data_IF_573702554274
#
_entry.id   IF_573702554274
#
_cell.length_a   1.000
_cell.length_b   1.000
_cell.length_c   1.000
_cell.angle_alpha   90.00
_cell.angle_beta   90.00
_cell.angle_gamma   90.00
#
_symmetry.space_group_name_H-M   'P 1'
#
loop_
_entity.id
_entity.type
_entity.pdbx_description
1 polymer ?
#
# COMPACT_ATOMS: atom_id res chain seq x y z
N UNK A 1 15.92 -2.52 7.42
CA UNK A 1 14.50 -1.92 7.20
C UNK A 1 14.39 0.30 7.41
N UNK A 2 15.06 0.73 8.02
CA UNK A 2 14.95 2.22 7.66
C UNK A 2 15.36 2.83 6.68
N UNK A 3 16.31 2.23 5.82
CA UNK A 3 16.46 3.51 4.44
C UNK A 3 15.43 2.44 3.53
N UNK A 4 14.88 1.01 3.15
CA UNK A 4 13.71 0.93 2.38
C UNK A 4 12.68 1.70 2.88
N UNK A 5 12.65 1.67 3.53
CA UNK A 5 11.23 2.64 4.06
C UNK A 5 11.10 4.20 3.77
N UNK A 6 12.62 4.85 4.12
CA UNK A 6 12.75 6.01 3.56
C UNK A 6 12.57 5.95 1.99
N UNK A 7 13.20 5.82 1.32
CA UNK A 7 12.87 5.45 -0.36
C UNK A 7 11.07 5.11 -0.44
N UNK A 8 10.80 4.18 0.01
CA UNK A 8 9.31 4.31 0.45
C UNK A 8 8.71 5.72 0.13
N UNK A 9 8.59 6.64 1.36
CA UNK A 9 8.37 7.82 1.32
C UNK A 9 8.53 8.53 0.51
N UNK A 10 9.94 8.33 -0.24
CA UNK A 10 10.35 9.23 -0.74
C UNK A 10 9.76 9.31 -2.37
N UNK A 11 9.69 8.33 -2.49
CA UNK A 11 8.23 7.55 -3.54
C UNK A 11 7.44 8.00 -4.19
N UNK A 12 6.40 7.80 -2.54
CA UNK A 12 4.87 8.01 -2.10
C UNK A 12 5.21 9.53 -1.95
N UNK A 13 5.98 10.20 -1.93
CA UNK A 13 5.87 12.21 -1.76
C UNK A 13 6.20 12.35 -3.85
N UNK A 14 6.73 11.60 -4.22
CA UNK A 14 6.64 11.68 -5.77
C UNK A 14 5.65 11.29 -6.29
N UNK A 15 4.84 10.80 -6.18
CA UNK A 15 3.46 10.02 -6.40
C UNK A 15 2.45 11.15 -6.37
N UNK A 16 2.31 11.60 -5.16
CA UNK A 16 1.10 12.64 -4.90
C UNK A 16 1.56 13.93 -5.17
N UNK A 17 2.76 14.12 -5.97
CA UNK A 17 3.39 15.69 -6.15
C UNK A 17 3.81 16.73 -4.94
N UNK A 18 3.87 15.71 -3.97
CA UNK A 18 4.50 16.11 -2.72
C UNK A 18 6.37 16.64 -2.39
N UNK A 19 6.60 17.77 -1.71
CA UNK A 19 8.06 17.98 -1.19
C UNK A 19 7.88 17.73 -0.09
N UNK A 20 8.74 17.08 0.24
CA UNK A 20 9.18 16.69 1.74
C UNK A 20 9.47 18.11 2.44
N UNK A 21 8.72 18.27 3.41
CA UNK A 21 8.79 19.78 4.61
C UNK A 21 9.08 19.88 5.37
N UNK A 22 9.23 18.76 6.11
CA UNK A 22 9.14 18.12 7.77
C UNK A 22 10.41 18.56 7.98
N UNK A 23 10.33 18.90 9.17
CA UNK A 23 11.98 18.89 9.81
C UNK A 23 12.25 17.90 10.28
N UNK A 24 14.31 17.16 9.96
CA UNK A 24 14.42 16.43 10.41
C UNK A 24 14.34 15.25 11.44
N UNK A 25 14.01 15.71 12.54
CA UNK A 25 13.37 14.78 13.37
C UNK A 25 12.14 14.75 13.38
N UNK A 26 11.30 15.23 13.04
CA UNK A 26 9.54 14.76 12.57
C UNK A 26 9.75 13.95 11.45
N UNK A 27 10.63 14.14 10.21
CA UNK A 27 10.75 12.98 8.93
C UNK A 27 11.35 11.81 10.17
N UNK A 28 12.34 11.89 11.04
CA UNK A 28 12.93 10.75 12.02
C UNK A 28 11.90 9.92 12.73
N UNK A 29 11.17 10.57 13.13
CA UNK A 29 9.51 10.74 13.97
C UNK A 29 8.70 9.28 13.09
N UNK A 30 8.29 9.69 11.73
CA UNK A 30 7.88 8.93 10.68
C UNK A 30 8.51 7.87 10.37
N UNK A 31 9.42 8.07 9.73
CA UNK A 31 10.13 6.96 9.65
C UNK A 31 10.19 5.36 10.54
N UNK A 32 10.41 5.89 11.90
CA UNK A 32 10.57 5.12 13.08
C UNK A 32 9.48 4.48 13.49
N UNK A 33 8.07 5.44 13.70
CA UNK A 33 6.47 4.70 13.49
C UNK A 33 6.22 4.13 12.19
N UNK A 34 6.45 4.47 11.04
CA UNK A 34 6.22 3.39 9.65
C UNK A 34 6.91 2.29 10.25
N UNK A 35 8.34 2.25 10.20
CA UNK A 35 9.20 0.65 10.20
C UNK A 35 8.37 -0.28 11.43
N UNK A 36 8.42 0.43 12.36
CA UNK A 36 7.96 -0.25 13.70
C UNK A 36 6.55 -0.88 13.70
N UNK A 37 5.34 -0.29 12.67
CA UNK A 37 3.80 -0.51 12.34
C UNK A 37 4.59 -1.66 11.47
N UNK A 38 5.22 -1.73 10.25
CA UNK A 38 5.43 -2.93 9.49
C UNK A 38 5.85 -3.85 10.16
N UNK A 39 6.66 -4.05 10.94
CA UNK A 39 7.33 -5.04 12.08
C UNK A 39 6.23 -5.54 12.78
N UNK A 40 5.33 -4.67 12.95
CA UNK A 40 4.17 -5.37 14.09
C UNK A 40 3.25 -5.91 13.27
N UNK A 41 2.85 -5.73 12.32
CA UNK A 41 1.92 -5.61 11.30
C UNK A 41 2.61 -7.36 10.97
N UNK A 42 3.62 -7.49 10.43
CA UNK A 42 4.58 -8.81 9.99
C UNK A 42 4.24 -9.53 11.36
N UNK A 43 4.53 -9.44 12.43
CA UNK A 43 4.73 -10.19 13.71
C UNK A 43 3.10 -10.91 13.51
N UNK A 44 2.19 -9.90 13.65
CA UNK A 44 0.97 -10.13 13.59
C UNK A 44 0.56 -10.74 12.41
N UNK A 45 1.28 -10.98 10.91
CA UNK A 45 1.11 -11.77 10.18
C UNK A 45 1.32 -13.03 10.28
N UNK A 46 2.53 -12.81 11.09
CA UNK A 46 3.38 -14.31 11.27
C UNK A 46 2.79 -15.69 12.19
N UNK A 47 1.80 -14.72 13.35
CA UNK A 47 1.45 -15.12 14.59
C UNK A 47 0.01 -15.80 13.73
N UNK A 48 -0.92 -14.97 13.29
CA UNK A 48 -1.94 -15.53 12.42
C UNK A 48 -1.98 -17.22 11.62
N UNK A 49 -0.55 -17.17 10.71
CA UNK A 49 -0.51 -18.10 9.86
C UNK A 49 0.30 -19.46 11.18
N UNK A 50 1.15 -18.87 12.26
CA UNK A 50 1.82 -19.89 12.67
C UNK A 50 0.55 -20.42 14.14
N UNK A 51 -0.21 -19.47 14.62
CA UNK A 51 -0.87 -20.22 15.83
C UNK A 51 -2.39 -20.11 15.69
N UNK A 52 -2.89 -19.65 14.74
CA UNK A 52 -3.97 -19.95 14.59
C UNK A 52 -3.96 -21.75 14.24
N UNK A 53 -3.80 -22.65 13.03
CA UNK A 53 -3.77 -23.65 13.20
C UNK A 53 -3.39 -24.47 14.38
N UNK A 54 -2.35 -23.76 15.06
CA UNK A 54 -1.88 -25.18 16.35
C UNK A 54 -3.30 -24.45 17.76
N UNK A 55 -3.65 -23.50 17.88
CA UNK A 55 -4.80 -23.15 18.36
C UNK A 55 -6.01 -24.00 18.01
N UNK A 56 -6.51 -24.20 16.77
CA UNK A 56 -7.47 -25.27 16.44
C UNK A 56 -7.41 -26.50 16.32
N UNK A 57 -6.27 -27.22 15.84
CA UNK A 57 -5.61 -28.51 16.46
C UNK A 57 -6.10 -28.72 17.77
N UNK A 58 -5.81 -27.67 19.19
CA UNK A 58 -5.09 -28.03 20.27
C UNK A 58 -6.83 -27.92 21.51
N UNK A 59 -7.08 -27.49 20.88
CA UNK A 59 -9.38 -27.02 21.05
C UNK A 59 -9.77 -28.05 20.69
N UNK A 60 -9.48 -29.32 20.00
CA UNK A 60 -9.93 -30.55 19.25
C UNK A 60 -11.73 -29.93 18.67
N UNK A 61 -11.38 -28.70 17.70
CA UNK A 61 -12.51 -28.33 17.32
C UNK A 61 -13.28 -29.09 16.45
N UNK A 62 -15.11 -29.64 16.60
CA UNK A 62 -15.66 -30.40 15.53
C UNK A 62 -15.42 -29.92 14.23
N UNK A 63 -14.89 -30.84 12.90
CA UNK A 63 -15.38 -30.25 12.04
C UNK A 63 -17.36 -30.23 11.66
N UNK A 64 -17.74 -29.20 10.90
CA UNK A 64 -17.13 -27.90 10.45
C UNK A 64 -16.27 -26.95 10.51
N UNK A 65 -16.60 -26.62 12.16
CA UNK A 65 -16.06 -25.28 12.63
C UNK A 65 -14.23 -25.03 12.08
N UNK A 66 -13.15 -25.95 11.96
CA UNK A 66 -12.22 -26.37 12.12
C UNK A 66 -11.78 -25.90 10.70
N UNK A 67 -12.56 -26.04 9.74
CA UNK A 67 -12.46 -25.60 7.88
C UNK A 67 -12.43 -24.03 8.12
N UNK A 68 -14.06 -24.06 8.69
CA UNK A 68 -14.06 -22.48 8.70
C UNK A 68 -13.58 -21.99 9.41
N UNK A 69 -12.40 -22.06 10.04
CA UNK A 69 -11.36 -20.98 11.26
C UNK A 69 -10.21 -21.13 10.09
N UNK A 70 -9.77 -21.92 9.96
CA UNK A 70 -8.77 -22.11 8.77
C UNK A 70 -8.75 -21.49 7.45
N UNK A 71 -10.03 -21.23 6.69
CA UNK A 71 -10.30 -20.52 5.88
C UNK A 71 -10.67 -19.19 6.17
N UNK A 72 -10.79 -18.55 7.21
CA UNK A 72 -10.93 -17.46 7.37
C UNK A 72 -9.61 -16.56 7.67
N UNK A 73 -8.63 -17.34 7.79
CA UNK A 73 -7.54 -17.09 8.19
C UNK A 73 -6.67 -16.19 6.78
N UNK A 74 -7.30 -16.65 5.54
CA UNK A 74 -6.71 -15.90 4.31
C UNK A 74 -7.26 -14.19 4.18
N UNK A 75 -9.09 -14.33 4.14
CA UNK A 75 -9.38 -12.94 4.66
C UNK A 75 -8.61 -12.55 5.22
N UNK A 76 -8.59 -12.59 6.83
CA UNK A 76 -7.98 -11.80 7.53
C UNK A 76 -6.87 -11.39 7.06
N UNK A 77 -5.41 -12.25 6.88
CA UNK A 77 -4.51 -11.79 6.67
C UNK A 77 -4.63 -10.61 4.72
N UNK A 78 -5.57 -10.92 4.11
CA UNK A 78 -6.03 -9.61 3.31
C UNK A 78 -6.10 -8.43 4.09
N UNK A 79 -7.22 -8.88 4.77
CA UNK A 79 -7.70 -7.50 5.40
C UNK A 79 -6.38 -6.93 5.97
N UNK A 80 -5.75 -7.01 6.64
CA UNK A 80 -4.41 -7.06 7.41
C UNK A 80 -3.25 -6.31 6.65
N UNK A 81 -3.24 -6.82 5.51
CA UNK A 81 -2.53 -6.51 4.47
C UNK A 81 -3.25 -5.26 4.09
N UNK A 82 -4.44 -5.05 3.43
CA UNK A 82 -4.92 -4.04 2.68
C UNK A 82 -4.92 -2.92 3.70
N UNK A 83 -4.96 -3.06 5.37
CA UNK A 83 -4.50 -2.26 6.44
C UNK A 83 -3.30 -1.45 6.15
N UNK A 84 -2.33 -2.57 5.68
CA UNK A 84 -0.89 -1.87 5.77
C UNK A 84 -0.42 -0.78 4.77
N UNK A 85 -0.88 -1.52 3.61
CA UNK A 85 -0.94 -0.54 2.69
C UNK A 85 -1.96 0.86 2.68
N UNK A 86 -3.08 0.64 3.32
CA UNK A 86 -3.95 1.94 3.53
C UNK A 86 -3.58 3.04 4.60
N UNK A 87 -2.32 2.29 5.67
CA UNK A 87 -1.59 2.94 6.84
C UNK A 87 -0.63 3.93 6.25
N UNK A 88 0.40 2.82 4.67
CA UNK A 88 1.14 3.61 4.09
C UNK A 88 0.71 4.98 3.58
N UNK A 89 -0.31 4.56 2.56
CA UNK A 89 -0.75 5.85 2.08
C UNK A 89 -1.38 7.07 2.40
N UNK A 90 -1.88 6.85 3.66
CA UNK A 90 -2.08 7.72 4.56
C UNK A 90 -1.17 8.68 4.86
N UNK A 91 0.25 8.06 6.07
CA UNK A 91 0.88 8.23 6.94
C UNK A 91 2.13 8.69 6.32
N UNK A 92 2.66 7.63 5.14
CA UNK A 92 3.95 8.24 5.14
C UNK A 92 4.24 10.02 3.27
N UNK A 93 3.22 9.88 3.10
CA UNK A 93 3.35 10.92 2.37
C UNK A 93 3.46 12.40 2.76
N UNK A 94 3.94 13.50 2.94
CA UNK A 94 3.85 14.71 3.65
C UNK A 94 2.60 15.58 2.73
N UNK A 95 1.42 15.65 3.33
CA UNK A 95 0.04 16.49 3.12
C UNK A 95 -0.73 16.19 4.17
N UNK A 96 -2.21 17.07 3.54
CA UNK A 96 -2.74 16.66 4.74
C UNK A 96 -3.94 15.46 4.34
N UNK A 97 -4.09 14.89 5.90
CA UNK A 97 -4.39 13.58 5.77
C UNK A 97 -5.74 12.92 4.60
N UNK A 98 -5.85 12.21 3.98
CA UNK A 98 -6.63 12.00 3.18
C UNK A 98 -8.03 11.45 3.46
N UNK A 99 -9.40 11.19 3.17
CA UNK A 99 -10.73 11.04 3.74
C UNK A 99 -9.98 9.40 3.36
N UNK A 100 -10.72 8.40 3.74
CA UNK A 100 -10.57 6.48 4.03
C UNK A 100 -10.79 6.76 2.67
N UNK A 101 -12.03 7.04 2.19
CA UNK A 101 -13.34 6.72 0.99
C UNK A 101 -11.99 6.81 0.07
N UNK A 102 -11.16 8.01 -0.16
CA UNK A 102 -10.39 8.10 -1.61
C UNK A 102 -8.78 7.15 -1.03
N UNK A 103 -8.86 6.51 -0.17
CA UNK A 103 -7.42 5.57 0.14
C UNK A 103 -8.33 4.03 -0.76
N UNK A 104 -9.41 4.38 -0.48
CA UNK A 104 -9.91 2.21 -0.74
C UNK A 104 -9.66 1.73 -1.51
N UNK A 105 -9.83 2.85 -3.06
CA UNK A 105 -9.65 1.87 -4.61
C UNK A 105 -8.49 1.57 -4.44
N UNK A 106 -7.08 2.83 -4.66
CA UNK A 106 -5.99 2.43 -4.74
C UNK A 106 -5.33 1.56 -4.29
N UNK A 107 -6.09 0.91 -2.33
CA UNK A 107 -5.49 0.39 -1.65
C UNK A 107 -5.82 -1.23 -1.91
N UNK A 108 -6.94 -1.66 -2.76
CA UNK A 108 -7.62 -2.31 -2.99
C UNK A 108 -7.11 -3.03 -4.25
N UNK A 109 -7.04 -2.01 -5.29
CA UNK A 109 -6.08 -2.50 -6.60
C UNK A 109 -4.85 -2.88 -5.50
N UNK A 110 -4.10 -2.13 -5.10
CA UNK A 110 -2.57 -2.60 -4.81
C UNK A 110 -2.46 -3.86 -3.79
N UNK A 111 -3.68 -4.42 -3.31
CA UNK A 111 -3.54 -6.00 -2.33
C UNK A 111 -3.80 -6.41 -3.31
N UNK A 112 -5.15 -6.52 -4.35
CA UNK A 112 -4.88 -7.79 -5.52
C UNK A 112 -3.59 -7.80 -6.19
N UNK A 113 -3.04 -6.63 -6.59
CA UNK A 113 -1.77 -6.45 -7.87
C UNK A 113 -0.11 -7.71 -6.96
N UNK A 114 -0.80 -7.03 -5.42
CA UNK A 114 0.53 -7.36 -4.96
C UNK A 114 -0.02 -9.36 -4.71
N UNK A 115 -1.14 -9.52 -4.49
CA UNK A 115 -1.12 -11.30 -4.43
C UNK A 115 -1.36 -11.65 -5.73
N UNK A 116 -1.68 -11.38 -6.40
CA UNK A 116 -1.16 -11.77 -8.10
C UNK A 116 -0.04 -12.06 -8.72
N UNK A 117 0.88 -10.87 -8.21
CA UNK A 117 2.29 -10.99 -8.24
C UNK A 117 2.94 -11.62 -7.55
N UNK A 118 2.48 -12.04 -6.60
CA UNK A 118 3.35 -13.13 -5.34
C UNK A 118 3.49 -14.53 -6.04
N UNK A 119 1.73 -14.54 -6.11
CA UNK A 119 1.27 -16.06 -6.50
C UNK A 119 2.23 -16.23 -8.35
N UNK A 120 2.22 -15.07 -9.32
CA UNK A 120 2.70 -15.28 -10.68
C UNK A 120 4.22 -15.49 -10.45
N UNK A 121 5.18 -14.55 -8.76
CA UNK A 121 6.50 -15.41 -8.75
C UNK A 121 6.41 -16.18 -7.79
N UNK A 122 5.77 -16.70 -7.47
CA UNK A 122 5.74 -18.31 -6.86
C UNK A 122 5.55 -19.37 -7.88
N UNK A 123 4.86 -19.14 -8.92
CA UNK A 123 4.85 -20.01 -9.75
C UNK A 123 5.89 -20.05 -10.63
N UNK A 124 6.54 -18.85 -11.22
CA UNK A 124 7.52 -18.28 -11.84
C UNK A 124 8.79 -19.14 -10.93
N UNK A 125 9.20 -19.20 -9.97
CA UNK A 125 10.00 -19.94 -8.72
C UNK A 125 9.99 -21.36 -9.29
N UNK A 126 8.94 -21.69 -9.00
CA UNK A 126 8.61 -23.37 -9.16
C UNK A 126 8.62 -23.87 -10.39
N UNK A 127 8.65 -23.07 -11.33
CA UNK A 127 8.30 -23.61 -12.82
C UNK A 127 10.31 -23.81 -13.65
N UNK A 128 10.68 -22.16 -13.08
CA UNK A 128 12.14 -22.17 -13.33
C UNK A 128 13.17 -23.13 -11.87
N UNK A 129 12.88 -24.07 -11.53
CA UNK A 129 13.60 -24.55 -10.33
C UNK A 129 15.08 -24.74 -10.98
N UNK A 130 14.85 -25.37 -12.39
CA UNK A 130 16.53 -25.20 -13.09
C UNK A 130 17.52 -24.25 -12.67
N UNK A 131 17.17 -23.15 -12.89
CA UNK A 131 17.76 -22.03 -12.03
C UNK A 131 18.49 -21.83 -10.65
N UNK A 132 17.56 -22.49 -9.95
CA UNK A 132 18.36 -23.15 -8.18
C UNK A 132 19.29 -24.76 -8.65
N UNK A 133 19.13 -25.06 -9.31
CA UNK A 133 20.26 -26.12 -9.79
C UNK A 133 21.21 -25.94 -10.18
N UNK A 134 21.37 -24.61 -11.18
CA UNK A 134 22.84 -23.97 -11.67
C UNK A 134 23.85 -22.98 -10.91
N UNK A 135 22.37 -21.98 -10.06
CA UNK A 135 22.93 -20.71 -9.33
C UNK A 135 22.76 -21.36 -7.88
N UNK A 136 22.15 -22.19 -7.26
CA UNK A 136 21.97 -22.52 -5.53
C UNK A 136 21.68 -21.27 -4.73
N UNK A 137 22.11 -20.88 -3.90
CA UNK A 137 21.51 -19.74 -3.11
C UNK A 137 21.46 -18.40 -3.77
N UNK A 138 22.03 -18.08 -4.97
CA UNK A 138 21.87 -17.14 -5.67
C UNK A 138 20.52 -16.86 -6.70
N UNK A 139 20.07 -17.67 -6.82
CA UNK A 139 19.13 -17.97 -7.29
C UNK A 139 17.87 -17.35 -5.89
N UNK A 140 17.87 -18.06 -4.80
CA UNK A 140 16.70 -17.73 -3.43
C UNK A 140 16.92 -15.84 -3.60
N UNK A 141 18.51 -14.98 -3.78
CA UNK A 141 18.60 -14.23 -3.52
C UNK A 141 17.94 -13.05 -4.96
N UNK A 142 18.23 -13.40 -5.90
CA UNK A 142 17.34 -12.95 -7.15
C UNK A 142 15.89 -12.94 -6.55
N UNK A 143 15.52 -13.93 -6.42
CA UNK A 143 13.73 -14.07 -6.25
C UNK A 143 13.58 -12.98 -5.24
N UNK A 144 14.03 -13.02 -4.08
CA UNK A 144 13.93 -12.21 -2.68
C UNK A 144 13.82 -10.78 -3.58
N UNK A 145 15.15 -10.05 -4.24
CA UNK A 145 15.26 -9.27 -5.31
C UNK A 145 13.66 -8.84 -5.77
N UNK A 146 13.29 -9.52 -6.66
CA UNK A 146 12.21 -9.58 -7.54
C UNK A 146 11.04 -9.08 -6.85
N UNK A 147 10.87 -10.13 -5.78
CA UNK A 147 9.69 -9.88 -4.58
C UNK A 147 9.76 -8.18 -3.99
N UNK A 148 10.70 -7.90 -3.82
CA UNK A 148 10.84 -6.69 -2.86
C UNK A 148 10.73 -5.68 -4.35
N UNK A 149 10.64 -5.71 -4.96
CA UNK A 149 11.09 -4.36 -6.37
C UNK A 149 9.32 -4.78 -6.92
N UNK A 150 8.96 -5.92 -6.98
CA UNK A 150 7.41 -6.08 -7.26
C UNK A 150 6.22 -5.61 -6.09
N UNK A 151 6.42 -5.81 -4.79
CA UNK A 151 5.95 -5.18 -3.89
C UNK A 151 6.29 -3.74 -3.81
N UNK A 152 7.11 -3.05 -3.86
CA UNK A 152 7.54 -1.36 -4.14
C UNK A 152 6.83 -0.97 -5.02
N UNK A 153 7.19 -1.66 -6.38
CA UNK A 153 6.12 -1.21 -7.36
C UNK A 153 4.67 -1.37 -7.16
N UNK A 154 4.19 -2.72 -7.03
CA UNK A 154 2.60 -1.97 -6.50
C UNK A 154 2.19 -1.30 -5.83
N UNK A 155 2.77 -1.34 -4.91
CA UNK A 155 2.29 -0.13 -3.77
C UNK A 155 2.21 1.39 -4.56
N UNK A 156 3.68 1.31 -4.72
CA UNK A 156 3.49 2.75 -6.21
C UNK A 156 2.20 3.27 -6.65
N UNK A 157 2.26 2.02 -7.36
CA UNK A 157 1.08 2.37 -8.92
C UNK A 157 -0.08 2.40 -7.99
N UNK A 158 -0.44 1.53 -6.59
CA UNK A 158 -1.82 1.58 -6.26
C UNK A 158 -2.03 3.39 -5.49
N UNK A 159 -0.86 4.07 -5.01
CA UNK A 159 -1.01 5.26 -4.79
C UNK A 159 -1.65 6.16 -5.82
N UNK A 160 -0.50 5.46 -6.90
CA UNK A 160 -0.79 6.81 -8.47
C UNK A 160 -2.05 6.63 -8.86
N UNK A 161 -2.93 5.54 -8.55
CA UNK A 161 -4.53 5.31 -8.81
C UNK A 161 -5.08 6.32 -7.92
N UNK A 162 -4.77 6.14 -6.62
CA UNK A 162 -5.62 7.45 -6.03
C UNK A 162 -4.89 8.54 -6.04
N UNK A 163 -4.34 9.00 -5.96
CA UNK A 163 -3.92 10.08 -6.50
C UNK A 163 -4.35 10.57 -7.82
N UNK A 164 -4.27 9.96 -9.12
CA UNK A 164 -4.88 10.47 -10.14
C UNK A 164 -6.63 10.48 -9.59
N UNK A 165 -7.37 9.65 -9.21
CA UNK A 165 -9.04 9.65 -8.82
C UNK A 165 -9.08 10.83 -7.87
N UNK A 166 -8.03 11.12 -7.08
CA UNK A 166 -8.16 12.52 -6.22
C UNK A 166 -8.07 13.97 -6.81
N UNK A 167 -7.16 13.57 -8.32
CA UNK A 167 -7.35 14.70 -9.50
C UNK A 167 -8.22 15.19 -10.19
N UNK A 168 -9.70 13.97 -10.04
CA UNK A 168 -10.66 13.72 -11.10
C UNK A 168 -11.74 14.53 -10.58
N UNK A 169 -11.62 14.89 -9.21
CA UNK A 169 -12.77 15.11 -8.46
C UNK A 169 -12.46 16.72 -7.75
N UNK A 170 -13.41 17.65 -7.96
CA UNK A 170 -13.90 19.17 -7.95
C UNK A 170 -13.88 18.75 -5.74
N UNK A 171 -14.37 17.77 -5.05
CA UNK A 171 -14.49 18.07 -3.93
C UNK A 171 -13.35 17.84 -3.25
N UNK A 172 -13.04 18.46 -1.88
CA UNK A 172 -12.24 18.04 -0.99
C UNK A 172 -11.85 16.63 -0.74
N UNK A 173 -10.95 16.08 -0.62
CA UNK A 173 -10.78 15.07 -0.57
C UNK A 173 -10.03 14.76 0.78
N UNK A 174 -9.69 15.54 1.34
CA UNK A 174 -8.79 15.88 2.73
C UNK A 174 -9.64 15.47 4.21
N UNK A 175 -8.98 15.21 4.90
CA UNK A 175 -9.83 15.52 6.28
C UNK A 175 -9.69 17.16 6.96
N UNK A 176 -10.86 17.43 7.70
CA UNK A 176 -11.42 18.33 8.28
C UNK A 176 -12.03 19.82 7.81
N UNK A 177 -12.39 20.62 7.70
CA UNK A 177 -12.81 21.76 6.99
C UNK A 177 -12.58 21.49 5.77
N UNK A 178 -13.88 21.60 5.23
CA UNK A 178 -13.59 21.82 3.47
C UNK A 178 -13.13 23.14 3.18
N UNK A 179 -12.04 22.88 2.45
CA UNK A 179 -11.51 24.28 1.68
C UNK A 179 -11.35 24.10 0.15
N UNK A 180 -11.32 25.36 -0.25
CA UNK A 180 -11.47 25.76 -1.78
C UNK A 180 -10.36 24.92 -2.40
N UNK A 181 -10.04 24.89 -3.74
CA UNK A 181 -9.31 24.42 -4.51
C UNK A 181 -8.15 25.38 -4.31
N UNK A 182 -6.82 24.75 -4.22
CA UNK A 182 -5.83 25.57 -3.69
C UNK A 182 -5.19 25.68 -2.42
N UNK A 183 -6.15 25.76 -1.64
CA UNK A 183 -5.67 25.80 -0.44
C UNK A 183 -5.99 24.76 0.55
N UNK A 184 -5.98 23.50 0.12
CA UNK A 184 -6.39 21.81 0.54
C UNK A 184 -4.84 21.53 0.88
N UNK A 185 -3.55 21.70 0.70
CA UNK A 185 -2.39 21.63 1.79
C UNK A 185 -2.22 20.02 1.25
N UNK A 186 -2.67 19.45 -0.27
CA UNK A 186 -2.08 18.29 -0.98
C UNK A 186 -2.55 18.62 -1.89
N UNK A 187 -1.21 18.46 -2.98
CA UNK A 187 -1.39 18.71 -4.21
C UNK A 187 -2.46 17.91 -5.19
N UNK A 188 -2.29 16.65 -5.00
CA UNK A 188 -3.42 15.59 -5.71
C UNK A 188 -4.60 16.38 -5.39
N UNK A 189 -5.07 16.33 -4.26
CA UNK A 189 -6.66 17.33 -4.18
C UNK A 189 -6.49 18.51 -4.26
N UNK A 190 -5.33 19.12 -4.43
CA UNK A 190 -5.90 21.11 -4.99
C UNK A 190 -5.98 20.88 -6.45
N UNK A 191 -5.31 19.76 -7.49
CA UNK A 191 -5.12 20.04 -8.47
C UNK A 191 -6.37 18.89 -9.61
N UNK A 192 -6.55 19.79 -10.62
CA UNK A 192 -7.66 18.91 -11.21
C UNK A 192 -7.01 18.12 -12.62
N UNK A 193 -7.06 17.09 -12.40
CA UNK A 193 -6.07 17.03 -13.94
C UNK A 193 -6.96 17.04 -15.24
N UNK A 194 -6.28 17.44 -16.65
CA UNK A 194 -6.44 18.44 -17.55
C UNK A 194 -7.52 18.83 -17.77
N UNK A 195 -7.78 20.17 -17.22
CA UNK A 195 -9.38 20.91 -17.67
C UNK A 195 -9.49 20.01 -19.66
N UNK A 196 -10.26 19.83 -19.55
CA UNK A 196 -10.83 19.39 -20.41
C UNK A 196 -10.52 20.98 -21.91
N UNK A 197 -9.75 20.73 -22.80
CA UNK A 197 -9.81 22.14 -23.50
C UNK A 197 -11.08 22.63 -24.16
N UNK A 198 -12.09 21.80 -24.09
CA UNK A 198 -13.49 22.36 -24.61
C UNK A 198 -14.42 23.21 -23.73
N UNK A 199 -13.87 23.08 -22.27
CA UNK A 199 -14.37 23.56 -21.15
C UNK A 199 -13.99 25.12 -20.93
N UNK A 200 -12.56 25.61 -21.37
CA UNK A 200 -11.95 26.75 -21.34
C UNK A 200 -13.22 27.89 -21.65
N UNK A 201 -14.10 27.87 -22.51
CA UNK A 201 -14.91 28.90 -22.59
C UNK A 201 -16.55 29.34 -22.15
N UNK A 202 -16.23 28.66 -21.17
CA UNK A 202 -17.62 28.86 -20.31
C UNK A 202 -17.09 29.96 -18.51
N UNK A 203 -15.73 29.89 -18.54
CA UNK A 203 -15.30 30.57 -17.30
C UNK A 203 -15.20 32.03 -17.83
N UNK A 204 -15.19 32.90 -19.16
CA UNK A 204 -15.26 33.77 -19.84
C UNK A 204 -16.13 35.01 -19.31
N UNK A 205 -17.54 33.94 -19.65
CA UNK A 205 -18.77 35.10 -19.75
C UNK A 205 -19.32 35.03 -18.34
N UNK A 206 -18.69 35.22 -17.20
CA UNK A 206 -19.85 35.41 -15.96
C UNK A 206 -19.06 36.57 -15.41
#
# INVERSE_FOLDING_TARGET
>A
ASKGVSVLVIGLNAVYGEQEKRSMLYRALVLVSLTFGLIVMTLVSLGFIAVVPVVVDRLMIDPPLDRVLQWLRWPALLVLMSLLIAMLYRFAPYRRSPQWRWLSYGTLFATLMWLLGSGGLSLYVRYFSTFSELYGSLGAVVALMLWFWLSAFVVLFGAELNSEMERQTCHDTTIGEVRPLGERQAFAADTIGVENPWNSDNTARK
#
